data_IF_865610284686
#
_entry.id   IF_865610284686
#
_cell.length_a   1.000
_cell.length_b   1.000
_cell.length_c   1.000
_cell.angle_alpha   90.00
_cell.angle_beta   90.00
_cell.angle_gamma   90.00
#
_symmetry.space_group_name_H-M   'P 1'
#
loop_
_entity.id
_entity.type
_entity.pdbx_description
1 polymer ?
#
# COMPACT_ATOMS: atom_id res chain seq x y z
N UNK A 1 -1.14 20.70 1.24
CA UNK A 1 -1.64 21.12 -0.44
C UNK A 1 0.00 20.88 -1.29
N UNK A 2 -0.62 20.42 -2.36
CA UNK A 2 0.27 19.87 -3.17
C UNK A 2 1.37 21.29 -3.52
N UNK A 3 2.38 21.30 -3.59
CA UNK A 3 3.46 22.14 -4.15
C UNK A 3 4.83 21.38 -5.14
N UNK A 4 5.02 22.29 -5.99
CA UNK A 4 6.56 21.54 -6.88
C UNK A 4 7.13 21.62 -6.37
N UNK A 5 7.79 22.21 -4.82
CA UNK A 5 8.98 21.99 -4.50
C UNK A 5 8.80 22.09 -2.57
N UNK A 6 9.89 21.28 -1.63
CA UNK A 6 9.72 22.29 -0.97
C UNK A 6 9.93 23.52 -0.17
N UNK A 7 10.04 23.86 0.93
CA UNK A 7 10.49 25.37 1.23
C UNK A 7 11.48 25.76 1.14
N UNK A 8 12.83 24.32 1.50
CA UNK A 8 14.07 24.49 1.68
C UNK A 8 14.66 23.76 0.66
N UNK A 9 14.85 24.10 -0.99
CA UNK A 9 15.30 23.62 -2.21
C UNK A 9 16.96 23.85 -2.08
N UNK A 10 17.21 22.40 -2.57
CA UNK A 10 18.92 22.56 -3.20
C UNK A 10 18.43 21.76 -3.94
N UNK A 11 19.33 22.56 -5.34
CA UNK A 11 18.91 21.91 -6.68
C UNK A 11 20.13 21.46 -7.54
N UNK A 12 19.83 20.45 -8.03
CA UNK A 12 20.73 19.61 -9.17
C UNK A 12 20.45 20.13 -10.50
N UNK A 13 21.51 20.56 -10.95
CA UNK A 13 21.42 20.45 -12.85
C UNK A 13 21.45 19.61 -13.30
N UNK A 14 20.46 18.70 -14.24
CA UNK A 14 20.93 17.65 -14.93
C UNK A 14 20.14 17.77 -16.32
N UNK A 15 20.70 16.79 -17.23
CA UNK A 15 20.66 16.90 -18.56
C UNK A 15 19.38 16.07 -19.10
N UNK A 16 18.43 16.35 -19.84
CA UNK A 16 17.72 14.95 -20.16
C UNK A 16 18.43 14.30 -21.59
N UNK A 17 19.38 15.13 -22.12
CA UNK A 17 20.05 14.57 -22.90
C UNK A 17 21.34 13.83 -22.29
N UNK A 18 21.26 12.21 -22.67
CA UNK A 18 22.36 11.13 -22.05
C UNK A 18 23.64 11.65 -23.19
N UNK A 19 24.78 11.18 -22.50
CA UNK A 19 26.00 11.49 -22.89
C UNK A 19 26.70 10.96 -22.06
N UNK A 20 27.87 9.74 -22.23
CA UNK A 20 27.23 8.87 -23.52
C UNK A 20 25.81 8.15 -23.37
N UNK A 21 25.74 7.56 -24.95
CA UNK A 21 24.71 6.83 -25.25
C UNK A 21 25.08 5.47 -25.56
N UNK A 22 24.07 4.87 -24.83
CA UNK A 22 23.43 4.36 -23.65
C UNK A 22 23.81 5.09 -22.48
N UNK A 23 23.25 5.82 -21.31
CA UNK A 23 23.37 6.44 -20.07
C UNK A 23 24.30 5.00 -19.27
N UNK A 24 25.44 5.41 -18.91
CA UNK A 24 25.78 4.64 -18.00
C UNK A 24 25.81 4.50 -16.57
N UNK A 25 24.47 3.65 -16.31
CA UNK A 25 23.93 3.71 -15.23
C UNK A 25 25.44 2.92 -14.07
N UNK A 26 25.29 3.05 -12.81
CA UNK A 26 26.06 2.64 -11.98
C UNK A 26 25.55 1.24 -11.60
N UNK A 27 26.23 0.39 -11.81
CA UNK A 27 25.51 -1.29 -11.66
C UNK A 27 24.69 -1.19 -10.56
N UNK A 28 24.12 -0.92 -9.54
CA UNK A 28 23.28 -0.85 -8.83
C UNK A 28 21.98 -0.38 -8.92
N UNK A 29 22.33 0.71 -9.40
CA UNK A 29 21.11 1.70 -10.53
C UNK A 29 20.21 0.77 -11.49
N UNK A 30 20.74 -0.08 -12.25
CA UNK A 30 20.27 -1.09 -13.40
C UNK A 30 19.49 -1.95 -12.65
N UNK A 31 20.59 -2.83 -11.78
CA UNK A 31 19.94 -3.97 -10.82
C UNK A 31 18.65 -4.00 -9.87
N UNK A 32 18.38 -2.35 -9.45
CA UNK A 32 17.48 -1.79 -8.79
C UNK A 32 16.16 -1.77 -9.48
N UNK A 33 16.53 -1.08 -10.69
CA UNK A 33 15.57 -0.91 -11.77
C UNK A 33 15.11 -2.05 -12.40
N UNK A 34 15.80 -3.14 -12.96
CA UNK A 34 14.93 -4.66 -13.18
C UNK A 34 14.01 -4.94 -12.10
N UNK A 35 14.97 -4.64 -10.82
CA UNK A 35 13.49 -5.63 -9.70
C UNK A 35 12.56 -4.89 -9.53
N UNK A 36 12.61 -3.52 -9.70
CA UNK A 36 11.38 -2.75 -10.02
C UNK A 36 10.43 -3.28 -10.92
N UNK A 37 10.89 -3.65 -11.76
CA UNK A 37 9.59 -4.48 -13.11
C UNK A 37 9.54 -5.67 -12.93
N UNK A 38 10.04 -6.18 -12.15
CA UNK A 38 9.29 -7.85 -11.51
C UNK A 38 8.29 -7.10 -10.47
N UNK A 39 7.96 -6.20 -9.95
CA UNK A 39 6.56 -5.83 -9.10
C UNK A 39 5.72 -5.25 -10.26
N UNK A 40 5.76 -4.93 -11.50
CA UNK A 40 4.95 -4.73 -12.42
C UNK A 40 3.23 -5.28 -12.50
N UNK A 41 2.47 -5.04 -12.25
CA UNK A 41 1.34 -5.71 -12.70
C UNK A 41 1.08 -6.13 -14.77
N UNK A 42 0.95 -7.49 -14.91
CA UNK A 42 0.64 -7.67 -16.34
C UNK A 42 1.74 -7.61 -17.26
N UNK A 43 2.80 -8.07 -16.85
CA UNK A 43 4.04 -8.80 -17.51
C UNK A 43 3.20 -9.78 -17.13
N UNK A 44 2.89 -10.73 -18.53
CA UNK A 44 2.74 -12.26 -18.39
C UNK A 44 4.16 -12.42 -18.58
N UNK A 45 5.20 -12.49 -17.39
CA UNK A 45 6.28 -13.20 -17.56
C UNK A 45 6.15 -14.49 -16.27
N UNK A 46 6.51 -15.45 -16.11
CA UNK A 46 6.71 -16.74 -14.91
C UNK A 46 7.23 -15.88 -13.76
N UNK A 47 7.71 -14.85 -14.20
CA UNK A 47 8.77 -14.17 -12.95
C UNK A 47 7.98 -13.00 -12.00
N UNK A 48 7.18 -12.41 -12.62
CA UNK A 48 5.95 -11.34 -12.07
C UNK A 48 5.54 -12.20 -10.70
N UNK A 49 5.52 -11.19 -9.72
CA UNK A 49 5.36 -12.11 -7.87
C UNK A 49 3.51 -11.21 -7.93
N UNK A 50 3.03 -12.05 -8.62
CA UNK A 50 1.27 -11.74 -7.56
C UNK A 50 1.08 -11.57 -6.92
N UNK A 51 0.86 -10.03 -6.39
CA UNK A 51 0.67 -9.65 -4.90
C UNK A 51 -0.68 -9.25 -4.95
N UNK A 52 -1.60 -10.01 -4.47
CA UNK A 52 -3.10 -9.66 -4.68
C UNK A 52 -3.75 -8.55 -3.82
N UNK A 53 -2.86 -8.01 -2.63
CA UNK A 53 -3.14 -6.94 -2.09
C UNK A 53 -2.88 -5.75 -2.86
N UNK A 54 -2.16 -5.89 -3.84
CA UNK A 54 -1.35 -4.53 -4.43
C UNK A 54 -2.69 -4.15 -5.24
N UNK A 55 -3.68 -5.32 -5.78
CA UNK A 55 -4.68 -5.37 -6.84
C UNK A 55 -5.74 -5.23 -6.33
N UNK A 56 -5.86 -5.15 -5.14
CA UNK A 56 -7.57 -4.87 -4.07
C UNK A 56 -7.40 -3.62 -3.90
N UNK A 57 -8.22 -2.94 -4.61
CA UNK A 57 -9.20 -2.13 -3.90
C UNK A 57 -9.48 -1.68 -2.66
N UNK A 58 -10.03 -2.50 -2.12
CA UNK A 58 -9.80 -2.40 -0.11
C UNK A 58 -8.73 -2.02 0.71
N UNK A 59 -7.38 -2.61 0.40
CA UNK A 59 -6.43 -2.25 0.70
C UNK A 59 -5.52 -0.72 0.15
N UNK A 60 -6.32 -0.44 -1.25
CA UNK A 60 -5.51 0.46 -2.03
C UNK A 60 -4.93 1.77 -1.54
N UNK A 61 -5.58 2.38 -0.52
CA UNK A 61 -5.35 3.80 0.09
C UNK A 61 -4.18 3.46 0.90
N UNK A 62 -4.03 2.00 1.94
CA UNK A 62 -3.45 1.69 3.22
C UNK A 62 -1.87 1.38 2.41
N UNK A 63 -1.78 -0.01 1.29
CA UNK A 63 -0.47 -0.08 0.44
C UNK A 63 0.24 1.07 0.13
N UNK A 64 -0.79 2.03 -0.39
CA UNK A 64 -0.78 3.56 -0.65
C UNK A 64 0.56 4.00 0.13
N UNK A 65 -0.04 4.58 1.33
CA UNK A 65 0.81 5.44 2.42
C UNK A 65 1.45 4.28 3.25
N UNK A 66 1.19 3.30 3.21
CA UNK A 66 2.48 2.77 3.77
C UNK A 66 3.53 3.06 3.00
N UNK A 67 3.82 2.74 1.62
CA UNK A 67 4.95 3.08 0.91
C UNK A 67 5.08 4.71 0.89
N UNK A 68 4.27 5.62 1.05
CA UNK A 68 4.63 6.83 1.47
C UNK A 68 5.21 6.78 2.75
N UNK A 69 4.83 6.65 3.66
CA UNK A 69 5.80 6.63 4.89
C UNK A 69 6.84 6.55 4.58
N UNK A 70 7.38 4.42 4.11
CA UNK A 70 8.63 4.26 3.95
C UNK A 70 9.60 5.41 3.56
N UNK A 71 9.07 5.96 2.03
CA UNK A 71 9.63 7.23 1.84
C UNK A 71 9.74 8.59 2.23
N UNK A 72 8.96 8.62 3.30
CA UNK A 72 9.25 9.94 3.99
C UNK A 72 8.49 10.85 3.82
N UNK A 73 7.28 10.44 2.96
CA UNK A 73 6.56 11.23 1.85
C UNK A 73 5.20 11.54 2.59
N UNK A 74 4.44 12.59 2.49
CA UNK A 74 2.93 12.80 2.72
C UNK A 74 2.15 13.01 1.17
N UNK A 75 0.71 12.16 1.60
CA UNK A 75 0.22 11.98 0.77
C UNK A 75 -0.25 13.35 -0.29
N UNK A 76 -1.11 14.55 0.87
CA UNK A 76 -1.15 15.56 0.69
C UNK A 76 -0.39 16.52 -0.06
N UNK A 77 0.66 16.52 0.62
CA UNK A 77 1.92 17.43 0.20
C UNK A 77 2.74 17.24 -1.08
N UNK A 78 2.71 15.93 -1.10
CA UNK A 78 3.67 15.20 -2.12
C UNK A 78 3.19 14.13 -2.98
N UNK A 79 1.93 14.34 -3.21
CA UNK A 79 1.00 13.30 -4.77
C UNK A 79 0.32 13.92 -5.01
N UNK A 80 -0.02 14.30 -6.02
CA UNK A 80 -0.75 15.04 -6.91
C UNK A 80 -1.51 13.95 -7.62
N UNK A 81 -3.13 13.99 -7.38
CA UNK A 81 -3.52 13.04 -8.33
C UNK A 81 -4.68 13.85 -9.77
N UNK A 82 -4.17 13.30 -10.86
CA UNK A 82 -5.24 13.84 -11.86
C UNK A 82 -6.27 12.96 -11.89
N UNK A 83 -7.28 13.39 -13.18
CA UNK A 83 -8.67 11.84 -13.47
C UNK A 83 -7.39 11.39 -14.83
N UNK A 84 -7.86 10.48 -14.89
CA UNK A 84 -7.46 10.02 -16.18
C UNK A 84 -6.97 10.92 -17.38
N UNK A 85 -8.59 11.54 -18.11
CA UNK A 85 -8.48 11.88 -19.01
C UNK A 85 -7.87 13.38 -18.90
N UNK A 86 -7.34 13.91 -18.02
CA UNK A 86 -6.37 14.79 -17.74
C UNK A 86 -4.89 14.77 -18.19
N UNK A 87 -4.53 15.62 -18.00
CA UNK A 87 -2.76 15.77 -18.43
C UNK A 87 -2.16 16.21 -17.01
N UNK A 88 -0.95 15.86 -16.76
CA UNK A 88 -0.04 16.82 -15.57
C UNK A 88 0.21 18.24 -16.27
N UNK A 89 -0.13 19.24 -15.44
CA UNK A 89 0.15 20.46 -15.75
C UNK A 89 1.54 20.96 -16.65
N UNK A 90 1.24 21.89 -17.45
CA UNK A 90 2.87 22.09 -18.40
C UNK A 90 3.61 22.48 -17.61
N UNK A 91 3.48 23.47 -16.93
CA UNK A 91 4.40 23.88 -16.30
C UNK A 91 4.66 22.94 -14.77
N UNK A 92 3.89 22.32 -14.27
CA UNK A 92 4.50 21.02 -13.57
C UNK A 92 5.38 20.40 -14.32
N UNK A 93 5.54 20.15 -15.45
CA UNK A 93 5.97 19.01 -16.34
C UNK A 93 7.15 19.12 -16.60
N UNK A 94 7.73 20.86 -17.10
CA UNK A 94 8.89 21.66 -17.65
C UNK A 94 9.55 21.87 -15.99
N UNK A 95 8.89 22.00 -14.78
CA UNK A 95 9.61 22.52 -13.72
C UNK A 95 10.71 21.27 -13.73
N UNK A 96 10.16 19.87 -13.56
CA UNK A 96 10.92 18.72 -13.14
C UNK A 96 12.14 18.39 -14.35
N UNK A 97 12.07 18.89 -15.43
CA UNK A 97 12.34 18.50 -16.69
C UNK A 97 13.89 19.42 -16.63
N UNK A 98 14.00 20.31 -15.58
CA UNK A 98 14.90 21.46 -15.65
C UNK A 98 16.04 21.09 -14.95
N UNK A 99 15.38 21.47 -13.69
CA UNK A 99 16.10 21.07 -12.17
C UNK A 99 15.86 20.15 -11.23
N UNK A 100 16.17 19.39 -10.15
CA UNK A 100 15.64 18.54 -9.14
C UNK A 100 16.07 19.12 -7.94
N UNK A 101 15.11 19.41 -6.98
CA UNK A 101 15.70 19.60 -5.81
C UNK A 101 16.19 18.07 -5.14
N UNK A 102 17.04 17.81 -4.25
CA UNK A 102 17.50 17.19 -3.60
C UNK A 102 17.08 16.94 -2.00
N UNK A 103 15.71 17.44 -1.79
CA UNK A 103 15.54 18.15 -0.34
C UNK A 103 13.86 17.42 -0.24
N UNK A 104 13.64 17.13 -1.29
CA UNK A 104 12.04 16.22 -1.51
C UNK A 104 11.44 15.18 -2.46
N UNK A 105 10.70 14.60 -2.35
CA UNK A 105 10.47 13.49 -3.35
C UNK A 105 8.99 14.14 -4.24
N UNK A 106 7.92 13.75 -5.31
CA UNK A 106 7.38 14.30 -5.62
C UNK A 106 6.68 13.18 -6.41
N UNK A 107 4.95 12.78 -6.71
CA UNK A 107 4.62 12.41 -7.46
C UNK A 107 3.25 12.86 -7.87
N UNK A 108 3.59 13.24 -9.58
CA UNK A 108 1.93 14.09 -10.38
C UNK A 108 1.98 12.64 -11.11
N UNK A 109 0.59 12.37 -11.00
CA UNK A 109 -0.14 11.06 -11.64
C UNK A 109 -1.61 10.93 -12.05
N UNK A 110 -2.02 10.91 -13.58
CA UNK A 110 -3.60 11.18 -14.15
C UNK A 110 -4.05 9.37 -13.84
N UNK A 111 -5.00 9.34 -12.89
CA UNK A 111 -5.32 7.98 -12.27
C UNK A 111 -6.27 7.24 -12.83
N UNK A 112 -6.24 5.79 -13.29
CA UNK A 112 -7.25 4.97 -13.79
C UNK A 112 -8.10 4.84 -12.86
N UNK A 113 -9.50 4.73 -12.70
CA UNK A 113 -10.26 4.32 -12.02
C UNK A 113 -10.84 2.79 -11.70
N UNK A 114 -10.01 2.32 -12.82
CA UNK A 114 -9.35 0.69 -12.50
C UNK A 114 -8.65 0.23 -11.75
N UNK A 115 -7.50 0.60 -11.52
CA UNK A 115 -6.04 0.50 -10.80
C UNK A 115 -6.16 1.32 -9.69
N UNK A 116 -5.51 0.23 -8.87
CA UNK A 116 -5.07 1.38 -7.74
C UNK A 116 -4.27 1.70 -7.81
N UNK A 117 -3.96 3.17 -6.96
CA UNK A 117 -2.78 4.07 -6.49
C UNK A 117 -1.62 3.55 -6.80
N UNK A 118 -1.18 2.27 -6.12
CA UNK A 118 0.72 2.14 -6.31
C UNK A 118 0.58 1.05 -7.51
N UNK A 119 -0.62 0.18 -7.79
CA UNK A 119 -0.60 -0.12 -9.49
C UNK A 119 0.24 0.48 -10.28
N UNK A 120 -0.51 2.10 -10.73
CA UNK A 120 -1.06 2.98 -11.27
C UNK A 120 0.75 3.53 -11.04
N UNK A 121 0.76 3.66 -10.37
CA UNK A 121 2.76 4.23 -9.95
C UNK A 121 3.43 3.61 -10.46
N UNK A 122 3.58 2.08 -10.07
CA UNK A 122 4.49 0.95 -10.79
C UNK A 122 4.30 0.97 -12.44
N UNK A 123 2.62 1.09 -13.27
CA UNK A 123 3.15 1.02 -14.04
C UNK A 123 3.35 2.57 -15.06
N UNK A 124 3.37 3.66 -14.06
CA UNK A 124 4.24 4.93 -14.76
C UNK A 124 5.65 4.62 -14.76
N UNK A 125 6.01 4.10 -13.40
CA UNK A 125 7.47 3.79 -13.40
C UNK A 125 7.80 2.78 -14.76
N UNK A 126 7.01 2.05 -14.94
CA UNK A 126 7.31 1.00 -15.80
C UNK A 126 8.07 1.55 -17.83
N UNK A 127 6.21 2.47 -18.06
CA UNK A 127 6.53 2.93 -19.05
C UNK A 127 7.57 4.05 -18.91
N UNK A 128 7.63 5.37 -17.85
CA UNK A 128 8.93 5.98 -17.78
C UNK A 128 10.38 5.02 -18.54
N UNK A 129 10.49 4.07 -17.60
CA UNK A 129 11.62 3.05 -18.23
C UNK A 129 11.51 2.49 -19.69
N UNK A 130 10.39 1.87 -19.89
CA UNK A 130 10.06 1.32 -21.20
C UNK A 130 10.53 2.09 -22.17
N UNK A 131 9.83 3.75 -22.50
CA UNK A 131 10.04 4.64 -23.35
C UNK A 131 11.53 5.25 -23.36
N UNK A 132 12.11 4.85 -22.40
CA UNK A 132 13.45 5.50 -21.95
C UNK A 132 13.69 7.33 -21.37
N UNK A 133 12.11 7.77 -21.03
CA UNK A 133 11.87 8.43 -20.82
C UNK A 133 12.27 8.94 -18.70
N UNK A 134 13.27 8.66 -18.46
CA UNK A 134 13.66 8.33 -17.14
C UNK A 134 15.34 9.15 -16.86
N UNK A 135 15.67 9.70 -15.84
CA UNK A 135 16.61 9.64 -15.64
C UNK A 135 17.03 9.59 -14.29
N UNK A 136 18.35 9.10 -13.64
CA UNK A 136 19.05 8.83 -12.26
C UNK A 136 19.44 10.25 -11.92
N UNK A 137 19.42 10.68 -10.56
CA UNK A 137 20.54 11.82 -10.49
C UNK A 137 20.44 11.47 -8.72
N UNK A 138 21.81 11.46 -8.44
CA UNK A 138 22.33 10.59 -7.11
C UNK A 138 21.14 9.63 -6.39
N UNK A 139 20.37 9.24 -5.74
CA UNK A 139 19.73 8.13 -5.53
C UNK A 139 18.19 8.83 -5.69
N UNK A 140 17.66 9.44 -6.50
CA UNK A 140 16.74 10.18 -6.87
C UNK A 140 16.13 9.21 -8.55
N UNK A 141 15.15 8.51 -8.87
CA UNK A 141 14.69 8.38 -9.87
C UNK A 141 13.55 9.63 -10.43
N UNK A 142 13.76 9.85 -11.11
CA UNK A 142 12.82 10.76 -12.02
C UNK A 142 12.21 10.45 -13.47
N UNK A 143 10.88 9.71 -13.36
CA UNK A 143 10.60 9.13 -14.38
C UNK A 143 9.24 10.08 -15.62
N UNK A 144 9.22 10.13 -16.51
CA UNK A 144 8.08 10.78 -17.54
C UNK A 144 7.66 9.47 -18.16
N UNK A 145 5.95 10.14 -18.26
CA UNK A 145 5.28 9.13 -18.83
C UNK A 145 4.24 9.91 -19.45
N UNK A 146 4.39 9.18 -20.67
CA UNK A 146 4.05 9.79 -21.92
C UNK A 146 2.78 8.61 -22.32
N UNK A 147 1.61 8.94 -23.10
CA UNK A 147 0.76 8.50 -24.33
C UNK A 147 0.27 9.14 -25.50
N UNK A 148 0.60 8.34 -26.31
CA UNK A 148 0.35 8.48 -27.96
C UNK A 148 -1.18 8.56 -27.94
N UNK A 149 -1.83 9.85 -27.64
CA UNK A 149 -3.09 10.02 -28.66
C UNK A 149 -3.97 8.88 -30.15
N UNK A 150 -4.83 8.56 -30.55
CA UNK A 150 -5.01 8.38 -31.62
C UNK A 150 -4.80 9.39 -32.66
N UNK A 151 -4.99 10.50 -32.26
CA UNK A 151 -5.06 12.08 -33.33
C UNK A 151 -3.65 12.27 -33.17
N UNK A 152 -2.41 11.70 -32.60
CA UNK A 152 -1.00 12.17 -32.78
C UNK A 152 -0.38 13.07 -31.30
N UNK A 153 -1.37 13.26 -30.64
CA UNK A 153 -1.06 14.49 -29.60
C UNK A 153 -0.36 13.38 -28.42
N UNK A 154 0.33 14.09 -28.15
CA UNK A 154 1.16 13.36 -26.98
C UNK A 154 0.38 13.66 -25.24
N UNK A 155 0.47 13.00 -24.19
CA UNK A 155 -0.42 13.02 -22.90
C UNK A 155 0.10 12.85 -22.19
N UNK A 156 0.88 13.66 -21.63
CA UNK A 156 1.62 13.64 -19.90
C UNK A 156 0.95 13.21 -19.03
N UNK A 157 1.18 11.86 -18.55
CA UNK A 157 0.10 11.08 -17.47
C UNK A 157 0.66 11.03 -16.06
N UNK A 158 2.29 10.88 -16.32
CA UNK A 158 3.10 10.93 -14.97
C UNK A 158 4.38 11.97 -14.82
N UNK A 159 4.31 12.29 -13.56
CA UNK A 159 6.21 12.74 -13.67
C UNK A 159 6.28 11.92 -12.11
N UNK A 160 7.15 11.62 -11.85
CA UNK A 160 7.66 10.54 -10.99
C UNK A 160 9.00 10.69 -10.33
N UNK A 161 9.16 11.09 -8.81
CA UNK A 161 10.09 11.97 -8.37
C UNK A 161 10.57 10.93 -7.16
N UNK A 162 11.58 10.32 -6.75
CA UNK A 162 10.99 9.15 -5.57
C UNK A 162 13.15 8.78 -5.24
N UNK A 163 12.96 8.71 -4.23
CA UNK A 163 13.93 7.44 -3.89
C UNK A 163 14.09 6.54 -4.29
N UNK A 164 14.55 5.90 -5.21
CA UNK A 164 13.96 4.69 -6.16
C UNK A 164 14.57 4.06 -4.92
N UNK A 165 15.90 3.41 -4.42
CA UNK A 165 15.85 2.47 -3.54
C UNK A 165 15.62 2.19 -2.67
N UNK A 166 14.67 3.82 -2.04
CA UNK A 166 13.70 3.37 -0.86
C UNK A 166 12.44 3.10 -1.28
N UNK A 167 12.19 2.85 -2.28
CA UNK A 167 10.94 2.78 -2.62
C UNK A 167 10.98 0.91 -3.02
N UNK A 168 12.06 0.60 -3.97
CA UNK A 168 12.02 -0.84 -3.62
C UNK A 168 12.46 -1.67 -2.28
N UNK A 169 12.77 -1.16 -1.52
CA UNK A 169 13.05 -1.78 0.27
C UNK A 169 11.54 -1.47 0.55
N UNK A 170 10.63 -0.28 -0.20
CA UNK A 170 9.64 -0.50 1.03
C UNK A 170 8.55 -1.19 0.08
N UNK A 171 8.64 -1.94 -1.15
CA UNK A 171 7.97 -2.69 -1.92
C UNK A 171 8.52 -4.07 -1.04
N UNK A 172 10.01 -4.44 -1.55
CA UNK A 172 10.21 -5.76 -0.81
C UNK A 172 10.04 -6.34 0.64
N UNK A 173 10.11 -4.83 1.37
CA UNK A 173 9.57 -5.28 3.05
C UNK A 173 8.19 -5.62 2.97
N UNK A 174 7.27 -4.84 2.51
CA UNK A 174 5.67 -4.74 2.34
C UNK A 174 5.67 -6.73 1.86
N UNK A 175 6.46 -6.79 0.49
CA UNK A 175 5.98 -8.35 0.22
C UNK A 175 7.08 -9.56 0.97
N UNK A 176 8.25 -9.39 1.47
CA UNK A 176 8.63 -10.57 2.01
C UNK A 176 8.41 -11.40 2.65
N UNK A 177 8.60 -12.79 2.70
CA UNK A 177 7.80 -13.96 2.89
C UNK A 177 8.27 -14.31 4.33
N UNK A 178 8.56 -12.81 5.17
CA UNK A 178 9.06 -13.08 7.13
C UNK A 178 7.50 -13.58 7.64
N UNK A 179 6.84 -13.83 6.89
CA UNK A 179 5.35 -14.39 7.40
C UNK A 179 4.99 -15.30 6.82
N UNK A 180 4.98 -16.47 7.59
CA UNK A 180 4.52 -17.66 7.24
C UNK A 180 3.19 -18.33 7.04
N UNK A 181 2.09 -17.80 7.44
CA UNK A 181 0.94 -17.60 7.11
C UNK A 181 0.21 -17.08 6.40
N UNK A 182 -1.16 -17.67 6.12
CA UNK A 182 -1.88 -16.71 4.68
C UNK A 182 -1.50 -15.19 4.41
N UNK A 183 -1.26 -14.72 4.03
CA UNK A 183 -1.29 -13.33 3.80
C UNK A 183 -0.07 -12.09 4.35
N UNK A 184 1.19 -12.24 4.01
CA UNK A 184 2.36 -11.88 5.10
C UNK A 184 1.90 -10.03 4.61
N UNK A 185 1.51 -9.77 3.70
CA UNK A 185 1.44 -8.48 2.74
C UNK A 185 0.28 -7.89 4.21
N UNK A 186 -1.04 -8.42 4.32
CA UNK A 186 -2.17 -8.41 5.22
C UNK A 186 -1.45 -8.53 6.55
N UNK A 187 -0.95 -9.34 7.27
CA UNK A 187 -0.21 -9.26 8.40
C UNK A 187 0.31 -7.54 8.82
N UNK A 188 1.27 -7.66 7.65
CA UNK A 188 2.34 -6.04 7.72
C UNK A 188 1.52 -5.38 7.88
N UNK A 189 0.41 -4.78 7.13
CA UNK A 189 -0.52 -3.85 6.68
C UNK A 189 -1.28 -3.68 7.83
N UNK A 190 -2.24 -4.64 8.53
CA UNK A 190 -2.71 -4.63 9.93
C UNK A 190 -1.78 -4.41 10.99
N UNK A 191 -0.84 -5.08 10.99
CA UNK A 191 0.38 -3.99 12.06
C UNK A 191 0.76 -2.86 11.76
N UNK A 192 0.95 -1.99 10.97
CA UNK A 192 1.05 -0.76 10.30
C UNK A 192 -0.17 -0.07 10.99
N UNK A 193 -1.14 -0.66 10.62
CA UNK A 193 -2.36 0.05 10.83
C UNK A 193 -2.84 0.44 12.34
N UNK A 194 -2.69 -1.10 12.77
CA UNK A 194 -3.00 -1.22 14.75
C UNK A 194 -1.72 0.13 15.04
N UNK A 195 -0.44 -0.38 14.78
CA UNK A 195 0.82 0.43 15.50
C UNK A 195 0.84 2.84 15.11
N UNK A 196 -0.04 2.19 13.97
CA UNK A 196 -0.46 4.02 14.33
C UNK A 196 -1.72 4.34 14.84
N UNK A 197 -2.41 3.49 15.24
CA UNK A 197 -3.38 3.32 16.40
C UNK A 197 -2.83 3.29 18.16
N UNK A 198 -1.34 3.05 18.24
CA UNK A 198 -0.95 3.08 18.95
C UNK A 198 -0.78 1.86 19.97
N UNK A 199 -1.45 0.63 19.19
CA UNK A 199 -1.23 -0.66 19.58
C UNK A 199 0.37 -1.31 20.11
N UNK A 200 0.41 -1.70 20.65
CA UNK A 200 1.91 -2.66 20.36
C UNK A 200 1.54 -4.16 19.96
N UNK A 201 2.00 -4.16 18.61
CA UNK A 201 1.88 -5.32 17.74
C UNK A 201 2.97 -6.31 18.02
N UNK A 202 2.78 -7.22 18.56
CA UNK A 202 3.98 -8.10 18.78
C UNK A 202 3.16 -9.95 17.89
N UNK A 203 4.50 -10.19 17.21
CA UNK A 203 3.84 -11.35 16.15
C UNK A 203 3.99 -12.79 17.31
N UNK A 204 3.29 -13.38 17.47
CA UNK A 204 2.54 -14.56 18.59
C UNK A 204 3.81 -15.65 18.35
N UNK A 205 4.27 -16.33 19.28
CA UNK A 205 6.18 -16.74 19.63
C UNK A 205 4.69 -18.53 19.48
N UNK A 206 3.78 -18.41 19.69
CA UNK A 206 3.17 -19.99 19.92
C UNK A 206 2.29 -20.48 18.15
N UNK A 207 2.17 -19.92 17.56
CA UNK A 207 2.22 -19.74 16.46
C UNK A 207 0.35 -20.19 16.37
N UNK A 208 -0.53 -19.14 17.25
CA UNK A 208 -2.06 -19.80 17.57
C UNK A 208 -2.56 -18.75 16.79
N UNK A 209 -2.40 -17.56 16.97
CA UNK A 209 -2.97 -16.31 16.20
C UNK A 209 -2.31 -15.86 15.00
N UNK A 210 -2.43 -15.14 14.60
CA UNK A 210 -1.51 -14.59 13.13
C UNK A 210 -0.47 -13.18 13.78
N UNK A 211 -1.60 -12.69 14.36
CA UNK A 211 -1.10 -11.16 15.45
C UNK A 211 -1.83 -11.11 16.59
N UNK A 212 -0.65 -10.82 17.78
CA UNK A 212 -1.12 -10.34 18.83
C UNK A 212 -1.08 -8.40 19.25
N UNK A 213 -2.33 -7.72 19.77
CA UNK A 213 -2.28 -6.46 19.63
C UNK A 213 -2.01 -6.60 21.09
N UNK A 214 -1.99 -5.23 21.75
CA UNK A 214 -1.65 -5.05 23.20
C UNK A 214 -2.04 -3.31 23.31
N UNK A 215 -3.41 -2.95 23.70
CA UNK A 215 -3.40 -1.61 24.17
C UNK A 215 -4.07 -1.99 25.60
N UNK A 216 -3.60 -0.41 26.58
CA UNK A 216 -4.69 -0.24 27.65
C UNK A 216 -4.53 -1.63 28.74
N UNK A 217 -3.06 -2.31 28.86
CA UNK A 217 -3.30 -3.60 29.45
C UNK A 217 -4.87 -4.67 28.84
N UNK A 218 -4.94 -4.64 27.46
CA UNK A 218 -6.01 -5.45 26.58
C UNK A 218 -5.43 -6.42 25.84
N UNK A 219 -5.50 -7.50 25.70
CA UNK A 219 -4.48 -8.01 24.74
C UNK A 219 -6.02 -8.36 23.53
N UNK A 220 -5.19 -8.43 22.30
CA UNK A 220 -6.10 -8.66 21.16
C UNK A 220 -5.44 -10.09 20.19
N UNK A 221 -6.20 -10.87 19.69
CA UNK A 221 -5.52 -12.20 19.16
C UNK A 221 -6.07 -12.32 17.87
N UNK A 222 -5.65 -12.05 16.70
CA UNK A 222 -5.93 -12.05 15.25
C UNK A 222 -5.65 -13.17 14.66
N UNK A 223 -6.28 -13.37 13.99
CA UNK A 223 -6.53 -14.39 13.19
C UNK A 223 -7.48 -14.11 11.49
N UNK A 224 -6.56 -14.42 10.05
CA UNK A 224 -7.11 -14.14 9.40
C UNK A 224 -8.03 -15.06 8.73
N UNK A 225 -8.90 -15.03 8.21
CA UNK A 225 -10.43 -15.93 8.08
C UNK A 225 -10.19 -16.54 7.09
N UNK A 226 -9.77 -17.10 6.18
CA UNK A 226 -10.00 -17.37 4.67
C UNK A 226 -11.45 -17.97 4.36
N UNK A 227 -12.34 -17.32 3.69
CA UNK A 227 -13.30 -18.16 2.84
C UNK A 227 -13.26 -18.30 1.50
N UNK A 228 -13.52 -19.51 1.06
CA UNK A 228 -13.35 -19.80 -0.50
C UNK A 228 -14.58 -19.41 -0.95
N UNK A 229 -15.01 -18.52 -1.90
CA UNK A 229 -15.65 -18.03 -2.33
C UNK A 229 -17.16 -18.46 -2.14
N UNK A 230 -17.70 -17.96 -0.95
CA UNK A 230 -18.65 -17.96 -0.31
C UNK A 230 -19.02 -15.56 -0.03
N UNK A 231 -19.93 -15.47 -0.95
CA UNK A 231 -20.65 -14.09 -0.60
C UNK A 231 -21.01 -13.70 0.51
N UNK A 232 -21.22 -14.31 1.30
CA UNK A 232 -22.03 -14.45 3.14
C UNK A 232 -21.72 -15.71 3.79
N UNK A 233 -20.89 -15.00 5.36
CA UNK A 233 -20.33 -15.78 6.53
C UNK A 233 -21.88 -16.15 7.19
N UNK A 234 -21.35 -17.81 7.40
CA UNK A 234 -22.82 -18.11 8.23
C UNK A 234 -21.51 -18.84 9.24
N UNK A 235 -22.65 -19.50 10.72
CA UNK A 235 -22.44 -19.57 11.64
C UNK A 235 -20.85 -20.88 11.26
N UNK A 236 -21.63 -21.87 10.32
CA UNK A 236 -20.55 -22.82 10.20
C UNK A 236 -18.84 -22.54 10.29
N UNK A 237 -18.56 -21.50 9.14
CA UNK A 237 -17.48 -21.20 8.67
C UNK A 237 -16.53 -20.40 10.06
N UNK A 238 -17.02 -20.06 10.75
CA UNK A 238 -16.54 -19.24 12.09
C UNK A 238 -16.33 -20.46 12.96
N UNK A 239 -17.19 -21.19 13.62
CA UNK A 239 -17.80 -22.28 14.80
C UNK A 239 -16.47 -22.43 15.28
N UNK A 240 -15.61 -22.79 14.22
CA UNK A 240 -13.84 -23.36 14.97
C UNK A 240 -13.03 -22.70 15.07
N UNK A 241 -13.26 -21.40 14.80
CA UNK A 241 -12.62 -20.09 15.18
C UNK A 241 -12.58 -19.60 16.61
N UNK A 242 -14.06 -19.59 16.71
CA UNK A 242 -15.00 -18.58 17.65
C UNK A 242 -14.96 -19.89 18.93
N UNK A 243 -14.24 -21.06 18.92
CA UNK A 243 -14.18 -22.03 20.10
C UNK A 243 -12.88 -21.84 20.93
N UNK A 244 -12.43 -20.59 20.25
CA UNK A 244 -10.58 -20.22 21.03
C UNK A 244 -11.45 -19.42 21.79
N UNK A 245 -12.32 -18.37 21.71
CA UNK A 245 -12.44 -17.22 22.49
C UNK A 245 -12.97 -17.67 23.80
N UNK A 246 -13.68 -18.92 23.85
CA UNK A 246 -14.40 -19.26 25.38
C UNK A 246 -12.75 -20.12 26.04
N UNK A 247 -11.47 -20.19 25.63
CA UNK A 247 -10.81 -20.35 26.64
C UNK A 247 -9.97 -18.85 26.97
N UNK A 248 -10.37 -17.81 26.91
CA UNK A 248 -9.75 -16.69 27.00
C UNK A 248 -9.79 -15.92 28.40
N UNK A 249 -9.09 -15.16 28.54
CA UNK A 249 -9.11 -14.44 29.96
C UNK A 249 -9.81 -12.99 29.52
N UNK A 250 -10.55 -12.73 30.68
CA UNK A 250 -10.81 -11.52 30.68
C UNK A 250 -10.52 -10.31 30.10
N UNK A 251 -9.33 -10.09 29.85
CA UNK A 251 -8.21 -8.92 29.59
C UNK A 251 -8.09 -9.69 28.11
N UNK A 252 -8.74 -10.62 27.37
CA UNK A 252 -8.23 -11.28 26.39
C UNK A 252 -9.73 -11.11 25.42
N UNK A 253 -9.26 -10.39 23.91
CA UNK A 253 -10.11 -10.94 22.75
C UNK A 253 -9.93 -11.26 21.53
N UNK A 254 -10.78 -12.19 20.64
CA UNK A 254 -10.33 -12.68 19.58
C UNK A 254 -10.92 -12.04 18.69
N UNK A 255 -10.00 -11.75 17.72
CA UNK A 255 -10.35 -11.24 16.90
C UNK A 255 -10.33 -12.03 15.35
N UNK A 256 -11.49 -12.09 14.37
CA UNK A 256 -11.58 -12.45 13.54
C UNK A 256 -11.45 -11.90 11.97
N UNK A 257 -10.73 -11.79 10.74
CA UNK A 257 -10.76 -10.95 9.87
C UNK A 257 -11.21 -11.62 8.46
N UNK A 258 -12.02 -11.14 8.18
CA UNK A 258 -12.42 -11.64 7.16
C UNK A 258 -13.13 -10.86 6.31
N UNK A 259 -12.00 -10.89 5.06
CA UNK A 259 -12.01 -9.45 3.79
C UNK A 259 -12.44 -10.25 2.48
N UNK A 260 -12.94 -11.41 2.62
CA UNK A 260 -13.83 -11.74 1.49
C UNK A 260 -14.85 -11.97 0.86
N UNK A 261 -15.97 -11.87 2.41
CA UNK A 261 -17.30 -12.15 2.79
C UNK A 261 -17.76 -11.35 3.71
N UNK A 262 -19.23 -10.95 3.29
CA UNK A 262 -19.78 -9.85 4.05
C UNK A 262 -20.73 -10.32 5.27
N UNK A 263 -20.83 -10.25 6.36
CA UNK A 263 -21.53 -10.55 7.65
C UNK A 263 -23.04 -10.90 7.16
N UNK A 264 -23.74 -11.95 8.07
CA UNK A 264 -24.95 -11.75 8.20
C UNK A 264 -25.74 -11.77 9.74
N UNK A 265 -26.54 -11.07 9.85
CA UNK A 265 -27.31 -10.52 10.92
C UNK A 265 -27.22 -12.58 11.91
N UNK A 266 -27.48 -12.90 11.46
CA UNK A 266 -27.37 -14.41 12.46
C UNK A 266 -25.66 -14.50 13.18
N UNK A 267 -25.21 -13.86 12.21
CA UNK A 267 -23.83 -13.97 13.09
C UNK A 267 -23.44 -13.09 13.63
N UNK A 268 -23.77 -11.97 13.31
CA UNK A 268 -23.55 -11.02 14.51
C UNK A 268 -24.23 -11.33 15.63
N UNK A 269 -25.16 -11.35 15.95
CA UNK A 269 -25.62 -11.78 16.85
C UNK A 269 -25.21 -13.54 17.44
N UNK A 270 -24.90 -14.24 17.11
CA UNK A 270 -23.49 -15.25 17.43
C UNK A 270 -22.48 -14.95 18.03
N UNK A 271 -22.14 -13.92 17.49
CA UNK A 271 -20.68 -13.02 18.47
C UNK A 271 -20.55 -12.71 19.47
N UNK A 272 -22.07 -11.65 19.18
CA UNK A 272 -22.71 -10.68 20.74
C UNK A 272 -22.73 -11.41 21.68
N UNK A 273 -23.50 -12.79 21.91
CA UNK A 273 -23.65 -14.12 22.60
C UNK A 273 -22.50 -14.37 23.56
N UNK A 274 -21.14 -14.32 22.64
CA UNK A 274 -19.70 -15.22 23.31
C UNK A 274 -19.23 -13.73 23.83
N UNK A 275 -19.58 -12.35 23.26
CA UNK A 275 -18.82 -11.16 24.54
C UNK A 275 -17.03 -10.91 24.06
N UNK A 276 -16.61 -12.10 24.04
CA UNK A 276 -14.78 -12.23 24.05
C UNK A 276 -14.70 -12.03 22.55
N UNK A 277 -15.22 -12.18 21.24
CA UNK A 277 -14.73 -11.98 19.90
C UNK A 277 -15.37 -11.12 18.94
N UNK A 278 -14.41 -10.21 18.65
CA UNK A 278 -14.97 -9.48 17.65
C UNK A 278 -14.25 -9.94 16.09
N UNK A 279 -15.11 -9.66 15.25
CA UNK A 279 -15.57 -10.07 14.13
C UNK A 279 -15.02 -8.28 13.05
N UNK A 280 -14.22 -8.50 12.33
CA UNK A 280 -13.54 -7.24 11.19
C UNK A 280 -14.01 -7.84 9.96
N UNK A 281 -15.07 -7.02 9.56
CA UNK A 281 -15.37 -7.27 7.83
C UNK A 281 -14.80 -6.24 7.20
N UNK A 282 -15.21 -6.51 5.76
CA UNK A 282 -14.66 -5.51 4.77
C UNK A 282 -15.10 -4.13 5.38
N UNK A 283 -15.63 -3.73 5.95
CA UNK A 283 -16.48 -2.20 6.10
C UNK A 283 -15.32 -1.81 7.46
N UNK A 284 -15.82 -2.91 8.65
CA UNK A 284 -14.66 -2.05 9.77
C UNK A 284 -12.74 -2.37 9.57
N UNK A 285 -12.89 -3.15 8.48
CA UNK A 285 -11.51 -3.79 8.09
C UNK A 285 -11.11 -2.10 7.22
N UNK A 286 -11.94 -1.31 6.71
CA UNK A 286 -11.90 -0.09 5.75
C UNK A 286 -11.67 0.98 6.72
N UNK A 287 -12.69 1.01 7.93
CA UNK A 287 -12.26 2.19 9.06
C UNK A 287 -11.13 2.05 9.62
N UNK A 288 -10.28 1.12 10.23
CA UNK A 288 -9.18 0.52 10.62
C UNK A 288 -8.23 1.18 10.12
N UNK A 289 -8.45 1.01 8.32
CA UNK A 289 -7.01 1.21 7.38
C UNK A 289 -7.48 2.61 7.26
N UNK A 290 -8.95 3.33 7.71
CA UNK A 290 -8.94 4.67 7.78
C UNK A 290 -8.15 5.29 8.94
N UNK A 291 -7.65 4.89 10.13
CA UNK A 291 -7.07 5.36 11.22
C UNK A 291 -8.01 5.22 12.23
N UNK A 292 -9.25 4.58 12.18
CA UNK A 292 -10.06 4.67 13.07
C UNK A 292 -10.05 3.43 14.18
N UNK A 293 -10.28 3.28 15.55
CA UNK A 293 -10.07 2.70 16.25
C UNK A 293 -11.15 1.72 16.52
N UNK A 294 -11.56 1.10 15.69
CA UNK A 294 -12.93 -0.22 16.14
C UNK A 294 -12.94 -0.50 17.15
N UNK A 295 -11.83 -1.24 17.88
CA UNK A 295 -11.59 -2.67 18.82
C UNK A 295 -11.87 -1.97 19.82
N UNK A 296 -11.34 -0.19 20.27
CA UNK A 296 -11.44 0.49 21.39
C UNK A 296 -13.00 1.20 21.38
N UNK A 297 -13.99 1.47 19.85
CA UNK A 297 -14.89 1.80 20.15
C UNK A 297 -16.40 0.48 20.47
N UNK A 298 -15.97 -0.88 20.37
CA UNK A 298 -16.78 -2.10 20.64
C UNK A 298 -16.35 -1.99 22.30
N UNK A 299 -16.57 -1.05 23.35
CA UNK A 299 -16.49 -1.03 24.64
C UNK A 299 -17.53 -0.15 24.70
N UNK A 300 -18.27 0.57 24.22
CA UNK A 300 -18.87 1.83 23.96
C UNK A 300 -20.52 1.21 23.90
N UNK A 301 -21.05 0.16 23.12
CA UNK A 301 -21.87 -0.19 22.97
C UNK A 301 -23.31 -0.59 24.10
N UNK A 302 -22.61 -0.54 25.63
CA UNK A 302 -23.54 -0.44 26.40
C UNK A 302 -23.58 1.10 27.59
N UNK A 303 -24.36 1.43 26.41
CA UNK A 303 -25.57 2.14 27.38
C UNK A 303 -26.53 2.73 26.67
#
# INVERSE_FOLDING_TARGET
>A
MFEQCCNAPEYIDFSLVHNPVPFAFGVDAEEILKKLLLYVPNVDSVQSQQIPELDNVLYEDFVFLYILDELGMNEESDVKFKKHDEDVDFDDWNFYRQMLCTNCQKIIICRYSNQTKTKNLLRCIRNSIAHGDYFIVGEYFIGFNTETKRNGDEHHKAVIKIKYKKFLDAIEKLTSLECRHQGPVKEKLFRYAFEKLGYNVVKEQNEKYDLKLEKDGKEYLMEFVLLDKAPYIHKKHIERHVKQAYKLNENQKLILTIDTSRITNEVKKYLSDIGNCVLLDISLIKEVLEGVDVLANGDNSEN
#
